data_IF_802599282165
#
_entry.id   IF_802599282165
#
_cell.length_a   1.000
_cell.length_b   1.000
_cell.length_c   1.000
_cell.angle_alpha   90.00
_cell.angle_beta   90.00
_cell.angle_gamma   90.00
#
_symmetry.space_group_name_H-M   'P 1'
#
loop_
_entity.id
_entity.type
_entity.pdbx_description
1 polymer ?
#
# COMPACT_ATOMS: atom_id res chain seq x y z
N UNK A 1 3.76 8.95 6.36
CA UNK A 1 2.22 9.60 6.80
C UNK A 1 2.06 8.30 7.76
N UNK A 2 2.15 6.83 8.03
CA UNK A 2 1.99 5.81 8.33
C UNK A 2 2.72 6.36 9.81
N UNK A 3 4.36 6.52 9.41
CA UNK A 3 5.16 6.40 10.59
C UNK A 3 4.98 7.51 11.62
N UNK A 4 4.51 8.20 11.18
CA UNK A 4 4.06 9.74 12.10
C UNK A 4 2.66 9.36 12.94
N UNK A 5 1.80 8.52 12.26
CA UNK A 5 0.49 8.15 12.89
C UNK A 5 0.84 7.27 14.25
N UNK A 6 1.91 6.20 13.46
CA UNK A 6 2.23 4.95 14.15
C UNK A 6 2.92 5.64 15.47
N UNK A 7 4.13 6.30 15.61
CA UNK A 7 4.65 7.60 16.60
C UNK A 7 3.62 7.97 17.40
N UNK A 8 2.64 8.46 16.92
CA UNK A 8 1.61 9.37 17.36
C UNK A 8 1.09 8.52 18.99
N UNK A 9 0.49 7.32 17.95
CA UNK A 9 -0.12 6.51 18.65
C UNK A 9 1.01 5.48 19.92
N UNK A 10 1.63 5.16 19.46
CA UNK A 10 2.48 4.98 21.01
C UNK A 10 2.69 5.88 22.06
N UNK A 11 2.84 7.20 21.51
CA UNK A 11 3.13 8.09 22.54
C UNK A 11 1.55 8.33 23.42
N UNK A 12 0.77 7.67 23.02
CA UNK A 12 -1.05 7.96 23.69
C UNK A 12 -0.45 6.46 24.21
N UNK A 13 0.35 5.80 24.22
CA UNK A 13 -0.01 4.47 24.91
C UNK A 13 -0.83 3.23 24.05
N UNK A 14 -1.15 3.71 22.52
CA UNK A 14 -1.64 2.36 22.00
C UNK A 14 -0.46 1.51 21.27
N UNK A 15 -0.86 0.66 21.04
CA UNK A 15 -0.10 -0.35 20.16
C UNK A 15 -1.20 -0.66 19.17
N UNK A 16 -0.53 -0.98 17.91
CA UNK A 16 -1.18 -1.30 16.67
C UNK A 16 -1.31 -2.94 17.12
N UNK A 17 -2.78 -3.74 16.28
CA UNK A 17 -2.34 -4.93 16.30
C UNK A 17 -3.10 -5.65 17.81
N UNK A 18 -2.91 -4.80 18.98
CA UNK A 18 -3.23 -5.36 19.84
C UNK A 18 -4.31 -3.96 20.33
N UNK A 19 -4.50 -2.93 20.10
CA UNK A 19 -5.47 -1.91 20.87
C UNK A 19 -5.94 -1.06 19.48
N UNK A 20 -5.55 -1.16 18.59
CA UNK A 20 -5.84 -0.35 17.63
C UNK A 20 -5.50 -1.35 15.88
N UNK A 21 -6.18 -0.94 15.16
CA UNK A 21 -6.20 -2.06 13.94
C UNK A 21 -5.82 -0.74 12.74
N UNK A 22 -4.86 -1.14 11.77
CA UNK A 22 -4.17 0.22 10.81
C UNK A 22 -4.30 -0.34 9.49
N UNK A 23 -4.65 -0.05 9.11
CA UNK A 23 -4.80 0.08 7.42
C UNK A 23 -3.93 0.95 6.27
N UNK A 24 -2.73 0.82 5.84
CA UNK A 24 -2.10 1.81 5.04
C UNK A 24 -1.70 1.50 4.02
N UNK A 25 -1.67 2.42 2.88
CA UNK A 25 -1.39 1.94 1.52
C UNK A 25 0.21 2.11 1.77
N UNK A 26 1.15 1.25 1.23
CA UNK A 26 2.67 0.75 1.26
C UNK A 26 3.00 0.21 -0.45
N UNK A 27 4.13 0.58 -0.37
CA UNK A 27 4.92 0.04 -1.73
C UNK A 27 5.64 -1.25 -1.33
N UNK A 28 5.56 -2.08 -2.14
CA UNK A 28 6.10 -3.41 -1.48
C UNK A 28 7.14 -3.99 -1.35
N UNK A 29 8.42 -2.59 -1.84
CA UNK A 29 9.59 -3.13 -1.24
C UNK A 29 10.10 -1.85 -0.47
N UNK A 30 9.03 -1.51 0.22
CA UNK A 30 9.10 -0.96 1.36
C UNK A 30 9.61 -1.02 2.67
N UNK A 31 10.60 -0.22 3.40
CA UNK A 31 11.42 -0.97 4.46
C UNK A 31 10.23 -0.96 5.97
N UNK A 32 9.32 0.05 5.53
CA UNK A 32 8.37 0.01 6.34
C UNK A 32 7.19 -0.95 6.48
N UNK A 33 6.90 -1.48 5.11
CA UNK A 33 6.23 -3.08 4.55
C UNK A 33 6.72 -4.23 5.93
N UNK A 34 7.85 -3.90 5.47
CA UNK A 34 8.78 -5.40 6.34
C UNK A 34 8.85 -5.42 7.59
N UNK A 35 9.03 -3.97 8.46
CA UNK A 35 8.93 -3.48 9.48
C UNK A 35 7.42 -3.43 10.49
N UNK A 36 6.19 -3.96 9.49
CA UNK A 36 5.00 -3.56 10.18
C UNK A 36 4.37 -4.57 9.52
N UNK A 37 4.51 -5.59 8.79
CA UNK A 37 3.55 -5.97 7.94
C UNK A 37 2.36 -7.05 8.63
N UNK A 38 3.28 -7.36 9.77
CA UNK A 38 2.98 -8.45 10.86
C UNK A 38 2.30 -7.68 12.24
N UNK A 39 1.67 -6.13 11.83
CA UNK A 39 0.92 -5.38 12.86
C UNK A 39 -0.26 -4.51 12.22
N UNK A 40 0.00 -4.55 11.29
CA UNK A 40 -1.25 -4.05 10.39
C UNK A 40 -1.65 -4.08 8.69
N UNK A 41 -2.76 -3.91 8.41
CA UNK A 41 -3.01 -4.21 7.24
C UNK A 41 -2.27 -3.16 6.63
N UNK A 42 -2.25 -3.64 5.51
CA UNK A 42 -1.05 -2.76 4.20
C UNK A 42 -2.26 -3.33 2.59
N UNK A 43 -2.41 -2.20 1.76
CA UNK A 43 -2.55 -2.07 0.47
C UNK A 43 -1.01 -1.67 -0.22
N UNK A 44 -1.04 -2.74 -0.81
CA UNK A 44 0.35 -2.56 -1.75
C UNK A 44 0.27 -2.10 -2.97
N UNK A 45 0.66 -1.32 -3.27
CA UNK A 45 0.35 -0.53 -4.53
C UNK A 45 1.78 -1.50 -5.36
N UNK A 46 1.08 -1.44 -6.95
CA UNK A 46 1.56 -1.68 -8.20
C UNK A 46 2.80 -0.74 -8.28
N UNK A 47 3.94 -0.19 -8.38
CA UNK A 47 4.62 0.85 -8.17
C UNK A 47 5.43 -0.10 -9.37
N UNK A 48 5.53 -0.77 -9.55
CA UNK A 48 6.60 -1.16 -10.86
C UNK A 48 5.56 -0.73 -11.73
N UNK A 49 4.41 -1.91 -12.06
CA UNK A 49 3.65 -1.48 -12.57
C UNK A 49 2.89 -0.12 -13.18
N UNK A 50 3.16 0.65 -12.51
CA UNK A 50 2.54 1.61 -12.66
C UNK A 50 3.34 2.87 -13.34
N UNK A 51 4.86 2.87 -12.90
CA UNK A 51 5.75 3.31 -13.61
C UNK A 51 6.30 3.03 -15.05
N UNK A 52 6.30 1.32 -14.83
CA UNK A 52 5.96 1.13 -16.78
C UNK A 52 4.97 1.78 -17.59
N UNK A 53 3.77 1.39 -16.68
CA UNK A 53 2.54 2.07 -17.74
C UNK A 53 2.63 3.73 -17.76
N UNK A 54 2.89 4.94 -16.85
CA UNK A 54 3.63 5.96 -16.95
C UNK A 54 4.17 6.32 -18.02
N UNK A 55 5.51 5.47 -18.29
CA UNK A 55 6.41 5.37 -19.34
C UNK A 55 6.00 5.08 -20.83
N UNK A 56 5.13 3.89 -21.01
CA UNK A 56 4.76 4.09 -22.26
C UNK A 56 3.50 4.68 -22.54
N UNK A 57 3.04 5.58 -21.72
CA UNK A 57 2.40 6.41 -22.07
C UNK A 57 2.68 7.49 -22.72
N UNK A 58 3.84 7.95 -22.05
CA UNK A 58 4.64 8.94 -22.73
C UNK A 58 5.09 8.68 -24.02
N UNK A 59 5.85 7.67 -24.29
CA UNK A 59 6.60 7.49 -25.27
C UNK A 59 5.19 7.72 -26.49
N UNK A 60 4.19 7.10 -26.45
CA UNK A 60 2.96 6.74 -27.02
C UNK A 60 2.35 8.22 -27.69
N UNK A 61 2.28 9.21 -26.75
CA UNK A 61 1.96 10.56 -26.66
C UNK A 61 3.45 10.92 -27.69
N UNK A 62 4.59 10.77 -27.41
CA UNK A 62 5.88 11.51 -28.17
C UNK A 62 5.07 11.20 -29.61
N UNK A 63 5.52 9.78 -29.60
CA UNK A 63 5.90 9.34 -30.89
C UNK A 63 3.88 10.17 -31.92
N UNK A 64 2.93 9.97 -31.07
CA UNK A 64 1.91 10.37 -31.87
C UNK A 64 0.96 11.02 -30.86
N UNK A 65 1.26 12.77 -30.87
CA UNK A 65 0.71 13.40 -30.13
C UNK A 65 -1.00 13.68 -30.39
N UNK A 66 -1.61 12.93 -31.22
CA UNK A 66 -2.95 13.17 -31.52
C UNK A 66 -3.64 12.21 -30.83
N UNK A 67 -2.84 11.32 -30.43
CA UNK A 67 -3.85 9.62 -30.46
C UNK A 67 -4.21 10.18 -28.75
N UNK A 68 -5.99 9.29 -28.63
CA UNK A 68 -6.57 9.35 -27.51
C UNK A 68 -6.17 9.39 -26.29
N UNK A 69 -6.99 10.10 -25.56
CA UNK A 69 -6.86 10.36 -24.18
C UNK A 69 -7.05 8.70 -23.83
N UNK A 70 -5.68 8.18 -23.02
CA UNK A 70 -5.38 6.59 -22.74
C UNK A 70 -5.34 6.77 -21.14
N UNK A 71 -6.63 5.36 -20.26
CA UNK A 71 -6.94 5.75 -19.04
C UNK A 71 -6.22 3.82 -18.97
N UNK A 72 -5.68 3.94 -17.62
CA UNK A 72 -5.45 2.60 -17.72
C UNK A 72 -5.15 2.06 -15.90
N UNK A 73 -6.24 1.70 -15.05
CA UNK A 73 -6.33 1.42 -13.92
C UNK A 73 -5.90 0.39 -13.19
N UNK A 74 -4.83 0.21 -12.32
CA UNK A 74 -4.05 -1.13 -12.05
C UNK A 74 -4.68 -1.44 -10.88
N UNK A 75 -4.67 -2.69 -10.20
CA UNK A 75 -5.19 -3.23 -9.34
C UNK A 75 -4.14 -3.10 -8.07
N UNK A 76 -4.07 -2.54 -6.74
CA UNK A 76 -3.54 -2.41 -5.42
C UNK A 76 -4.03 -4.33 -5.18
N UNK A 77 -3.26 -4.35 -3.74
CA UNK A 77 -3.17 -5.98 -3.17
C UNK A 77 -3.35 -5.50 -2.25
N UNK A 78 -4.58 -6.24 -1.36
CA UNK A 78 -4.59 -5.80 -0.10
C UNK A 78 -3.99 -7.37 1.02
N UNK A 79 -3.07 -6.79 1.86
CA UNK A 79 -2.20 -8.22 2.51
C UNK A 79 -2.80 -7.30 3.70
N UNK A 80 -3.27 -8.31 4.45
CA UNK A 80 -3.82 -8.45 6.06
C UNK A 80 -2.60 -9.19 6.80
N UNK A 81 -2.60 -8.31 8.39
CA UNK A 81 -1.57 -8.87 8.92
C UNK A 81 -1.62 -10.04 9.63
N UNK A 82 -0.45 -10.41 9.88
CA UNK A 82 -0.69 -11.91 9.77
C UNK A 82 0.21 -11.96 11.46
N UNK A 83 -0.73 -11.65 12.54
CA UNK A 83 -0.98 -12.09 14.22
C UNK A 83 -1.49 -12.90 14.81
N UNK A 84 -0.80 -13.81 15.32
CA UNK A 84 -1.58 -15.05 16.42
C UNK A 84 -2.33 -15.05 17.00
N UNK A 85 -3.12 -13.71 17.45
CA UNK A 85 -4.44 -12.91 17.79
C UNK A 85 -4.87 -12.21 17.42
N UNK A 86 -4.82 -12.36 15.77
CA UNK A 86 -5.95 -11.90 14.65
C UNK A 86 -7.61 -12.79 14.37
N UNK A 87 -8.53 -11.93 14.96
CA UNK A 87 -9.48 -12.67 14.93
C UNK A 87 -9.80 -12.99 13.41
N UNK A 88 -10.56 -14.36 13.08
CA UNK A 88 -10.29 -14.99 11.76
C UNK A 88 -11.68 -14.26 10.82
N UNK A 89 -12.44 -13.58 11.36
CA UNK A 89 -12.94 -13.14 10.35
C UNK A 89 -12.77 -12.51 9.69
N UNK A 90 -11.56 -11.19 10.35
CA UNK A 90 -10.21 -10.73 8.70
C UNK A 90 -9.69 -11.38 7.82
N UNK A 91 -9.48 -12.54 8.43
CA UNK A 91 -8.76 -13.47 7.27
C UNK A 91 -9.68 -14.62 6.72
N UNK A 92 -10.77 -14.24 7.03
CA UNK A 92 -11.76 -15.37 5.68
C UNK A 92 -11.96 -14.81 5.09
#
# INVERSE_FOLDING_TARGET
>A
MASETIIYLHQKGLQLARDIDLVSFVDYDSNFYELYSSQMDCIVQPVEELGRAAGEQILSRIENPDAPIFEKVLTSAYRPYDSPNTWNGKKA
#
